data_IF_891541766698
#
_entry.id   IF_891541766698
#
_cell.length_a   1.000
_cell.length_b   1.000
_cell.length_c   1.000
_cell.angle_alpha   90.00
_cell.angle_beta   90.00
_cell.angle_gamma   90.00
#
_symmetry.space_group_name_H-M   'P 1'
#
loop_
_entity.id
_entity.type
_entity.pdbx_description
1 polymer ?
#
# COMPACT_ATOMS: atom_id res chain seq x y z
N UNK A 1 -5.39 12.07 -19.07
CA UNK A 1 -5.72 11.50 -17.62
C UNK A 1 -6.92 11.77 -17.43
N UNK A 2 -8.43 11.02 -17.59
CA UNK A 2 -9.68 11.42 -17.79
C UNK A 2 -9.96 12.58 -16.28
N UNK A 3 -10.67 12.73 -16.53
CA UNK A 3 -11.62 13.67 -15.00
C UNK A 3 -11.75 12.59 -14.39
N UNK A 4 -12.76 11.01 -14.81
CA UNK A 4 -13.31 10.58 -14.15
C UNK A 4 -12.15 9.49 -13.47
N UNK A 5 -11.02 9.32 -14.00
CA UNK A 5 -9.38 8.47 -13.71
C UNK A 5 -9.33 9.66 -11.79
N UNK A 6 -9.51 10.90 -12.47
CA UNK A 6 -8.56 11.44 -11.07
C UNK A 6 -9.31 11.86 -10.05
N UNK A 7 -10.76 11.90 -10.19
CA UNK A 7 -12.14 11.93 -8.73
C UNK A 7 -11.78 10.35 -8.23
N UNK A 8 -11.58 8.75 -8.94
CA UNK A 8 -11.53 8.05 -8.28
C UNK A 8 -9.99 8.35 -7.45
N UNK A 9 -8.66 8.38 -8.37
CA UNK A 9 -7.69 8.44 -7.20
C UNK A 9 -7.56 9.42 -6.20
N UNK A 10 -8.27 10.92 -6.55
CA UNK A 10 -8.08 11.53 -5.35
C UNK A 10 -9.13 10.85 -4.02
N UNK A 11 -9.98 10.48 -4.65
CA UNK A 11 -10.82 9.74 -3.31
C UNK A 11 -10.45 8.70 -2.58
N UNK A 12 -9.77 7.98 -3.11
CA UNK A 12 -8.87 6.84 -2.85
C UNK A 12 -7.67 7.13 -2.11
N UNK A 13 -6.49 7.67 -2.43
CA UNK A 13 -5.52 8.45 -1.85
C UNK A 13 -5.92 9.22 -0.69
N UNK A 14 -7.35 9.82 -0.63
CA UNK A 14 -7.73 10.71 0.68
C UNK A 14 -7.84 9.89 1.65
N UNK A 15 -8.42 8.82 1.46
CA UNK A 15 -9.11 7.68 2.19
C UNK A 15 -7.56 6.57 2.38
N UNK A 16 -6.93 6.45 1.51
CA UNK A 16 -5.69 5.68 1.81
C UNK A 16 -4.99 6.29 3.33
N UNK A 17 -4.71 7.78 2.91
CA UNK A 17 -4.11 8.55 3.87
C UNK A 17 -4.50 8.81 5.40
N UNK A 18 -6.00 8.58 5.51
CA UNK A 18 -6.62 8.27 6.62
C UNK A 18 -6.09 7.34 7.41
N UNK A 19 -6.66 6.20 6.20
CA UNK A 19 -6.72 4.81 6.69
C UNK A 19 -5.02 4.68 7.77
N UNK A 20 -4.15 4.79 6.74
CA UNK A 20 -2.88 4.58 7.64
C UNK A 20 -2.40 5.12 9.15
N UNK A 21 -2.84 7.04 8.97
CA UNK A 21 -2.78 7.90 9.73
C UNK A 21 -3.53 6.80 10.96
N UNK A 22 -4.74 6.57 10.55
CA UNK A 22 -5.88 5.27 11.77
C UNK A 22 -4.81 4.37 12.47
N UNK A 23 -4.12 3.59 11.77
CA UNK A 23 -3.25 2.57 11.85
C UNK A 23 -2.01 2.99 12.79
N UNK A 24 -1.55 3.93 12.39
CA UNK A 24 -0.30 4.25 13.07
C UNK A 24 -0.78 4.55 14.54
N UNK A 25 -1.68 5.24 14.90
CA UNK A 25 -2.48 6.23 15.93
C UNK A 25 -3.00 5.07 16.76
N UNK A 26 -3.49 4.37 16.16
CA UNK A 26 -4.60 3.51 17.27
C UNK A 26 -3.73 2.27 17.92
N UNK A 27 -3.94 2.59 19.53
CA UNK A 27 -3.13 1.40 20.66
C UNK A 27 -4.06 -0.19 20.43
N UNK A 28 -5.27 -0.28 20.04
CA UNK A 28 -5.56 -1.27 19.57
C UNK A 28 -5.20 -2.09 18.70
N UNK A 29 -4.53 -3.18 18.38
CA UNK A 29 -3.96 -4.30 17.48
C UNK A 29 -4.89 -4.41 16.68
N UNK A 30 -6.88 -4.89 16.61
CA UNK A 30 -7.39 -5.20 15.98
C UNK A 30 -8.07 -4.37 15.06
N UNK A 31 -8.26 -2.87 15.81
CA UNK A 31 -8.77 -1.66 14.86
C UNK A 31 -7.44 -1.39 14.13
N UNK A 32 -5.98 -1.51 14.19
CA UNK A 32 -5.23 -1.00 13.72
C UNK A 32 -4.75 -2.19 12.29
N UNK A 33 -5.05 -3.60 12.65
CA UNK A 33 -5.29 -4.20 11.22
C UNK A 33 -6.51 -3.92 10.29
N UNK A 34 -7.69 -3.64 10.53
CA UNK A 34 -8.55 -3.23 10.25
C UNK A 34 -8.19 -2.13 9.45
N UNK A 35 -7.79 -1.15 9.77
CA UNK A 35 -7.04 0.21 9.10
C UNK A 35 -5.95 0.30 8.32
N UNK A 36 -5.12 -0.63 8.58
CA UNK A 36 -3.97 -1.83 7.55
C UNK A 36 -4.47 -1.91 6.34
N UNK A 37 -5.80 -3.13 6.46
CA UNK A 37 -6.45 -3.61 5.71
C UNK A 37 -6.81 -1.99 4.81
N UNK A 38 -7.61 -1.78 5.59
CA UNK A 38 -8.97 -0.73 4.25
C UNK A 38 -7.48 0.53 3.59
N UNK A 39 -6.76 0.60 4.04
CA UNK A 39 -5.43 1.17 3.57
C UNK A 39 -4.68 0.34 2.06
N UNK A 40 -5.09 -0.73 2.63
CA UNK A 40 -4.03 -1.57 1.63
C UNK A 40 -5.52 -2.15 -0.23
N UNK A 41 -6.07 -1.84 0.55
CA UNK A 41 -7.57 -1.75 -0.85
C UNK A 41 -7.18 -0.51 -1.51
N UNK A 42 -7.24 0.53 -0.72
CA UNK A 42 -7.38 1.78 -1.31
C UNK A 42 -6.27 2.09 -1.92
N UNK A 43 -4.74 1.29 -1.80
CA UNK A 43 -4.16 1.50 -2.33
C UNK A 43 -3.69 0.65 -3.74
N UNK A 44 -4.56 -0.49 -3.59
CA UNK A 44 -4.98 -1.37 -4.86
C UNK A 44 -5.67 -0.76 -5.57
N UNK A 45 -7.03 0.23 -4.94
CA UNK A 45 -7.64 1.23 -6.12
C UNK A 45 -7.19 2.26 -7.05
N UNK A 46 -6.09 3.15 -6.49
CA UNK A 46 -4.98 4.12 -6.95
C UNK A 46 -4.05 3.26 -7.70
N UNK A 47 -3.67 1.95 -7.36
CA UNK A 47 -2.30 1.29 -8.39
C UNK A 47 -3.67 1.10 -9.66
N UNK A 48 -4.15 0.63 -9.69
CA UNK A 48 -5.36 -0.15 -10.71
C UNK A 48 -5.69 0.69 -11.45
N UNK A 49 -6.49 1.90 -11.13
CA UNK A 49 -6.57 2.93 -11.88
C UNK A 49 -5.26 3.77 -12.61
N UNK A 50 -4.19 3.92 -12.21
CA UNK A 50 -2.83 4.24 -13.28
C UNK A 50 -2.47 3.49 -13.85
N UNK A 51 -3.43 2.08 -13.74
CA UNK A 51 -2.69 1.02 -14.87
C UNK A 51 -1.30 -0.08 -14.16
N UNK A 52 -1.38 -0.05 -12.82
CA UNK A 52 -0.55 -0.83 -12.26
C UNK A 52 -1.32 -1.93 -11.21
N UNK A 53 -0.58 -3.00 -10.67
CA UNK A 53 -1.28 -4.12 -9.70
C UNK A 53 -0.06 -4.18 -8.37
N UNK A 54 -0.73 -4.13 -7.37
CA UNK A 54 -0.21 -3.71 -5.82
C UNK A 54 0.48 -5.82 -5.48
N UNK A 55 1.73 -5.83 -5.84
CA UNK A 55 2.33 -7.53 -5.44
C UNK A 55 3.11 -7.23 -4.09
N UNK A 56 3.12 -8.08 -3.58
CA UNK A 56 3.93 -8.51 -2.61
C UNK A 56 5.55 -8.31 -3.12
N UNK A 57 6.65 -7.38 -2.28
CA UNK A 57 7.75 -7.71 -2.52
C UNK A 57 8.35 -8.87 -1.96
N UNK A 58 8.70 -9.18 -2.60
CA UNK A 58 9.85 -10.62 -2.12
C UNK A 58 10.68 -10.39 -1.63
N UNK A 59 11.44 -10.67 -0.18
CA UNK A 59 12.61 -10.19 0.11
C UNK A 59 13.99 -11.14 -0.72
N UNK A 60 14.12 -10.21 -2.07
CA UNK A 60 15.05 -10.31 -2.17
C UNK A 60 16.48 -9.81 -2.17
N UNK A 61 17.39 -10.42 -1.57
CA UNK A 61 18.57 -9.85 -1.21
C UNK A 61 19.41 -8.62 -1.19
N UNK A 62 18.74 -7.49 -0.72
CA UNK A 62 19.44 -6.19 -0.22
C UNK A 62 20.28 -6.23 1.25
N UNK A 63 21.58 -6.63 0.48
CA UNK A 63 22.84 -7.14 1.38
C UNK A 63 22.44 -7.10 2.66
N UNK A 64 23.00 -7.73 3.78
CA UNK A 64 23.07 -8.40 4.76
C UNK A 64 23.50 -7.42 5.90
N UNK A 65 23.53 -5.66 5.28
CA UNK A 65 24.41 -4.69 6.09
C UNK A 65 23.48 -3.55 6.85
N UNK A 66 22.38 -3.34 6.34
CA UNK A 66 21.38 -2.81 6.83
C UNK A 66 20.34 -2.74 8.36
N UNK A 67 20.68 -4.20 8.53
CA UNK A 67 19.79 -4.78 9.42
C UNK A 67 20.26 -5.46 10.61
N UNK A 68 20.70 -4.41 11.19
CA UNK A 68 21.44 -4.51 12.93
C UNK A 68 20.28 -3.43 13.80
N UNK A 69 19.35 -4.11 14.00
CA UNK A 69 18.26 -3.45 14.62
C UNK A 69 17.04 -2.93 14.38
N UNK A 70 16.34 -3.22 13.86
CA UNK A 70 14.61 -3.22 13.65
C UNK A 70 14.45 -4.92 13.75
N UNK A 71 13.53 -5.34 14.84
CA UNK A 71 12.54 -6.34 15.20
C UNK A 71 11.93 -6.76 13.87
N UNK A 72 12.43 -8.49 13.57
CA UNK A 72 12.43 -9.01 12.44
C UNK A 72 10.70 -8.45 12.12
N UNK A 73 10.72 -7.87 10.85
CA UNK A 73 8.97 -7.35 10.64
C UNK A 73 8.64 -8.31 9.97
N UNK A 74 7.39 -9.08 9.53
CA UNK A 74 6.79 -9.81 9.00
C UNK A 74 6.10 -9.00 7.28
N UNK A 75 6.69 -7.77 7.29
CA UNK A 75 6.51 -6.93 6.59
C UNK A 75 7.03 -6.91 5.56
N UNK A 76 6.64 -7.90 4.81
CA UNK A 76 7.09 -8.13 2.95
C UNK A 76 6.46 -6.66 2.33
N UNK A 77 7.24 -5.96 2.03
CA UNK A 77 6.98 -4.73 1.21
C UNK A 77 6.12 -4.71 0.14
N UNK A 78 5.64 -3.87 -0.47
CA UNK A 78 4.96 -3.77 -1.70
C UNK A 78 5.47 -3.27 -2.46
N UNK A 79 5.16 -3.69 -3.86
CA UNK A 79 5.54 -3.20 -5.25
C UNK A 79 4.65 -2.85 -6.02
N UNK A 80 4.84 -2.19 -6.44
CA UNK A 80 3.60 -1.46 -8.15
C UNK A 80 4.40 -2.39 -9.13
N UNK A 81 3.43 -2.89 -10.04
CA UNK A 81 4.00 -3.71 -11.24
C UNK A 81 3.19 -3.22 -12.15
N UNK A 82 3.58 -2.81 -13.26
CA UNK A 82 2.56 -2.74 -14.70
C UNK A 82 1.63 -3.74 -15.08
N UNK A 83 0.39 -3.32 -14.86
CA UNK A 83 -1.14 -3.91 -15.07
C UNK A 83 -0.36 -3.99 -16.76
N UNK A 84 -0.38 -5.36 -17.41
CA UNK A 84 -0.35 -5.47 -19.15
C UNK A 84 -1.63 -5.75 -19.78
N UNK A 85 -2.83 -4.83 -19.10
CA UNK A 85 -4.14 -5.00 -19.76
C UNK A 85 -4.14 -3.11 -20.66
N UNK A 86 -3.18 -2.58 -20.36
CA UNK A 86 -2.91 -1.41 -21.56
C UNK A 86 -2.73 -1.26 -22.36
N UNK A 87 -2.78 -1.56 -23.60
CA UNK A 87 -2.84 -0.99 -25.33
C UNK A 87 -4.01 -0.50 -25.55
#
# INVERSE_FOLDING_TARGET
MHAETYAVVNLAALNLIEAVSAAYFVADEETAARHEFRAREMLKKVATALGYEVTAAVPGDRSADALKGSRSSANCGLRLVPNGLVE
#
